data_IF_946051596937
#
_entry.id   IF_946051596937
#
_cell.length_a   1.000
_cell.length_b   1.000
_cell.length_c   1.000
_cell.angle_alpha   90.00
_cell.angle_beta   90.00
_cell.angle_gamma   90.00
#
_symmetry.space_group_name_H-M   'P 1'
#
loop_
_entity.id
_entity.type
_entity.pdbx_description
1 polymer ?
#
# COMPACT_ATOMS: atom_id res chain seq x y z
N UNK A 1 -12.18 -3.99 -15.42
CA UNK A 1 -11.84 -2.74 -14.62
C UNK A 1 -12.99 -1.36 -15.96
N UNK A 2 -13.85 -0.91 -14.65
CA UNK A 2 -14.21 0.71 -15.59
C UNK A 2 -13.12 1.61 -14.83
N UNK A 3 -12.32 2.13 -15.49
CA UNK A 3 -11.72 3.58 -15.19
C UNK A 3 -12.37 4.24 -14.12
N UNK A 4 -12.25 5.09 -13.05
CA UNK A 4 -12.99 5.82 -12.42
C UNK A 4 -12.39 7.34 -12.23
N UNK A 5 -11.11 7.34 -13.16
CA UNK A 5 -9.71 8.90 -12.70
C UNK A 5 -11.02 9.78 -12.96
N UNK A 6 -10.32 10.96 -12.51
CA UNK A 6 -10.72 12.10 -12.30
C UNK A 6 -12.01 11.90 -11.46
N UNK A 7 -12.11 11.14 -10.18
CA UNK A 7 -12.94 11.68 -9.12
C UNK A 7 -12.24 12.02 -7.92
N UNK A 8 -12.67 13.66 -7.36
CA UNK A 8 -12.42 13.69 -6.38
C UNK A 8 -13.07 13.05 -5.29
N UNK A 9 -12.68 12.52 -4.48
CA UNK A 9 -12.71 11.63 -3.06
C UNK A 9 -12.72 11.98 -1.71
N UNK A 10 -14.20 12.77 -1.57
CA UNK A 10 -14.74 13.47 0.12
C UNK A 10 -14.90 12.03 0.53
N UNK A 11 -14.13 11.96 1.62
CA UNK A 11 -14.95 11.08 2.44
C UNK A 11 -14.82 12.36 4.23
N UNK A 12 -16.00 12.34 4.59
CA UNK A 12 -15.47 13.35 6.08
C UNK A 12 -14.94 14.37 5.49
N UNK A 13 -13.98 14.87 5.98
CA UNK A 13 -13.53 16.66 6.12
C UNK A 13 -12.56 16.03 5.12
N UNK A 14 -11.69 14.91 4.54
CA UNK A 14 -10.61 14.37 4.31
C UNK A 14 -11.33 14.32 2.61
N UNK A 15 -10.51 15.66 1.66
CA UNK A 15 -10.92 15.65 0.23
C UNK A 15 -9.25 15.11 -0.48
N UNK A 16 -9.42 13.88 -1.02
CA UNK A 16 -8.44 13.87 -2.00
C UNK A 16 -8.71 13.23 -3.53
N UNK A 17 -8.10 13.97 -4.46
CA UNK A 17 -8.34 12.99 -5.84
C UNK A 17 -6.98 12.11 -6.07
N UNK A 18 -7.53 11.16 -6.18
CA UNK A 18 -6.99 10.02 -6.73
C UNK A 18 -6.60 10.10 -8.21
N UNK A 19 -5.06 10.00 -8.59
CA UNK A 19 -4.57 10.05 -10.35
C UNK A 19 -5.12 8.94 -10.82
N UNK A 20 -5.54 7.95 -10.19
CA UNK A 20 -6.38 6.94 -10.71
C UNK A 20 -7.07 5.99 -10.07
N UNK A 21 -8.25 5.40 -10.72
CA UNK A 21 -8.72 4.67 -9.54
C UNK A 21 -9.67 3.58 -10.61
N UNK A 22 -10.01 2.47 -9.73
CA UNK A 22 -10.24 1.45 -10.29
C UNK A 22 -11.35 1.02 -9.43
N UNK A 23 -12.88 0.36 -9.91
CA UNK A 23 -13.43 -0.35 -9.65
C UNK A 23 -14.12 -1.42 -9.91
N UNK A 24 -14.78 -2.63 -9.16
CA UNK A 24 -15.57 -3.84 -10.10
C UNK A 24 -16.71 -2.88 -10.65
N UNK A 25 -17.35 -3.68 -11.81
CA UNK A 25 -18.48 -2.94 -12.17
C UNK A 25 -19.99 -3.06 -11.77
N UNK A 26 -20.03 -3.48 -10.44
CA UNK A 26 -21.01 -3.54 -9.66
C UNK A 26 -21.43 -1.93 -9.03
N UNK A 27 -22.31 -1.85 -8.88
CA UNK A 27 -22.98 -0.76 -8.76
C UNK A 27 -23.25 0.21 -7.28
N UNK A 28 -22.58 -0.37 -6.59
CA UNK A 28 -22.16 -0.16 -5.17
C UNK A 28 -20.72 -0.55 -4.86
N UNK A 29 -19.72 0.39 -5.22
CA UNK A 29 -18.22 0.31 -5.00
C UNK A 29 -17.67 1.34 -3.95
N UNK A 30 -17.88 1.33 -2.55
CA UNK A 30 -16.47 2.04 -1.73
C UNK A 30 -15.24 1.61 -1.94
N UNK A 31 -15.12 2.83 -1.66
CA UNK A 31 -13.31 2.78 -1.75
C UNK A 31 -12.49 1.81 -0.70
N UNK A 32 -11.93 0.86 -0.69
CA UNK A 32 -11.24 -0.19 -0.55
C UNK A 32 -9.81 -0.68 -0.11
N UNK A 33 -9.41 -0.06 -1.15
CA UNK A 33 -8.04 0.00 -1.23
C UNK A 33 -7.09 0.86 -2.10
N UNK A 34 -6.61 1.48 -1.74
CA UNK A 34 -5.42 2.96 -2.23
C UNK A 34 -4.24 2.40 -2.30
N UNK A 35 -3.70 3.11 -3.95
CA UNK A 35 -2.10 3.51 -4.19
C UNK A 35 -1.59 4.77 -3.98
N UNK A 36 -0.86 4.92 -3.27
CA UNK A 36 -0.34 6.45 -3.05
C UNK A 36 0.90 6.02 -3.52
N UNK A 37 1.48 6.78 -5.32
CA UNK A 37 2.66 6.97 -5.54
C UNK A 37 4.13 8.44 -5.27
N UNK A 38 5.03 8.47 -5.23
CA UNK A 38 5.59 9.76 -5.09
C UNK A 38 6.74 9.89 -4.81
N UNK A 39 7.13 10.89 -4.81
CA UNK A 39 8.79 10.97 -4.68
C UNK A 39 8.96 11.08 -3.04
N UNK A 40 8.14 11.61 -1.98
CA UNK A 40 8.68 11.81 -1.02
C UNK A 40 7.80 11.08 0.08
N UNK A 41 8.69 10.62 0.96
CA UNK A 41 8.38 9.32 2.34
C UNK A 41 7.65 10.14 3.39
N UNK A 42 7.89 11.80 3.56
CA UNK A 42 7.01 12.26 4.79
C UNK A 42 5.53 12.46 4.22
N UNK A 43 5.23 12.72 3.23
CA UNK A 43 3.75 12.58 2.38
C UNK A 43 3.13 11.38 2.43
N UNK A 44 3.71 10.59 2.37
CA UNK A 44 2.80 9.21 2.73
C UNK A 44 2.25 8.48 3.72
N UNK A 45 3.28 8.97 4.85
CA UNK A 45 2.42 8.67 6.30
C UNK A 45 1.41 9.57 5.90
N UNK A 46 1.24 10.56 6.48
CA UNK A 46 0.21 11.40 6.37
C UNK A 46 -1.09 11.28 4.84
N UNK A 47 -0.81 11.24 4.18
CA UNK A 47 -1.72 10.14 3.36
C UNK A 47 -2.05 9.18 3.76
N UNK A 48 -1.72 8.00 4.00
CA UNK A 48 -2.15 6.81 4.88
C UNK A 48 -2.99 6.73 5.51
N UNK A 49 -2.58 7.58 6.71
CA UNK A 49 -3.44 8.04 7.83
C UNK A 49 -5.05 8.71 7.26
N UNK A 50 -4.50 10.07 6.33
CA UNK A 50 -5.78 10.39 5.86
C UNK A 50 -7.10 9.36 5.27
N UNK A 51 -6.23 8.52 4.21
CA UNK A 51 -7.36 7.33 3.91
C UNK A 51 -7.80 6.49 5.10
N UNK A 52 -6.94 6.05 5.80
CA UNK A 52 -7.20 4.93 6.82
C UNK A 52 -8.62 5.44 8.18
N UNK A 53 -7.95 6.93 8.78
CA UNK A 53 -8.52 6.62 10.06
C UNK A 53 -9.36 8.12 9.49
N UNK A 54 -10.10 8.43 8.55
CA UNK A 54 -10.81 9.25 8.42
C UNK A 54 -12.64 8.55 8.71
N UNK A 55 -13.30 8.95 9.36
CA UNK A 55 -14.36 8.64 9.91
C UNK A 55 -15.14 7.73 9.20
N UNK A 56 -15.74 8.35 8.28
CA UNK A 56 -16.37 7.79 6.63
C UNK A 56 -15.86 7.21 6.32
N UNK A 57 -14.42 6.32 6.14
CA UNK A 57 -13.30 6.09 5.09
C UNK A 57 -13.99 4.42 5.22
N UNK A 58 -14.20 3.93 4.16
CA UNK A 58 -14.50 2.46 3.92
C UNK A 58 -12.81 1.59 3.61
N UNK A 59 -11.97 2.51 3.31
CA UNK A 59 -10.62 2.08 2.65
C UNK A 59 -10.27 1.05 4.21
N UNK A 60 -9.47 0.15 3.73
CA UNK A 60 -8.78 -1.24 4.58
C UNK A 60 -7.21 -0.99 4.36
N UNK A 61 -6.66 -0.79 3.45
CA UNK A 61 -5.60 -0.60 2.92
C UNK A 61 -4.53 0.10 1.70
N UNK A 62 -4.00 0.20 2.43
CA UNK A 62 -3.20 1.45 1.53
C UNK A 62 -1.64 1.06 0.88
N UNK A 63 -1.31 1.35 0.08
CA UNK A 63 0.37 0.90 -0.50
C UNK A 63 0.80 2.25 -0.82
N UNK A 64 1.71 2.64 -0.44
CA UNK A 64 2.50 3.76 -0.93
C UNK A 64 3.38 3.59 -1.60
N UNK A 65 4.26 3.90 -2.39
CA UNK A 65 5.17 3.46 -3.49
C UNK A 65 6.23 4.81 -3.33
N UNK A 66 6.83 4.78 -2.84
CA UNK A 66 8.54 5.99 -2.93
C UNK A 66 9.23 5.94 -3.74
N UNK A 67 9.58 6.44 -4.69
CA UNK A 67 10.54 6.68 -5.60
C UNK A 67 11.75 7.60 -5.62
N UNK A 68 12.71 7.03 -5.37
CA UNK A 68 13.87 7.44 -5.78
C UNK A 68 14.34 8.62 -6.82
N UNK A 69 14.59 9.49 -7.21
CA UNK A 69 14.54 9.97 -8.40
C UNK A 69 16.19 9.84 -9.04
N UNK A 70 16.99 9.89 -7.68
CA UNK A 70 18.52 10.46 -7.91
C UNK A 70 19.24 8.98 -7.83
N UNK A 71 18.77 7.56 -7.39
CA UNK A 71 19.13 6.34 -7.23
C UNK A 71 18.30 5.50 -7.50
N UNK A 72 18.89 4.29 -7.87
CA UNK A 72 17.76 3.08 -8.31
C UNK A 72 17.50 2.34 -7.28
N UNK A 73 16.32 2.90 -6.49
CA UNK A 73 15.44 2.81 -5.03
C UNK A 73 14.40 3.31 -5.57
N UNK A 74 13.26 2.20 -4.62
CA UNK A 74 11.85 1.96 -4.67
C UNK A 74 11.67 1.53 -3.22
N UNK A 75 10.74 2.35 -2.70
CA UNK A 75 10.29 1.88 -1.09
C UNK A 75 8.64 1.57 -1.07
N UNK A 76 8.54 0.18 -1.44
CA UNK A 76 7.01 0.55 -0.93
C UNK A 76 6.29 0.05 0.72
N UNK A 77 5.24 0.01 1.38
CA UNK A 77 4.93 0.03 2.30
C UNK A 77 3.64 0.10 2.11
N UNK A 78 3.06 -1.19 2.94
CA UNK A 78 1.75 -1.74 3.18
C UNK A 78 0.96 -0.73 4.76
N UNK A 79 0.02 -0.36 4.52
CA UNK A 79 -0.78 0.32 5.72
C UNK A 79 -1.87 0.21 6.06
N UNK A 80 -2.45 -0.59 7.08
CA UNK A 80 -3.40 -0.82 7.75
C UNK A 80 -4.42 -0.38 9.12
N UNK A 81 -5.41 -0.27 9.81
CA UNK A 81 -5.48 -0.11 10.76
C UNK A 81 -5.62 -1.11 11.48
N UNK A 82 -4.24 -1.03 12.76
CA UNK A 82 -3.87 -1.91 13.96
C UNK A 82 -4.18 -1.58 14.86
N UNK A 83 -4.86 -2.24 15.81
CA UNK A 83 -5.02 -2.15 17.34
C UNK A 83 -3.43 -1.39 17.58
N UNK A 84 -3.25 -0.16 18.81
CA UNK A 84 -1.99 0.48 19.37
C UNK A 84 -1.64 -0.85 20.06
N UNK A 85 -0.41 -1.22 19.80
CA UNK A 85 0.18 -1.97 20.52
C UNK A 85 0.19 -1.98 22.43
N UNK A 86 0.50 -3.56 22.42
CA UNK A 86 0.56 -3.13 24.22
C UNK A 86 1.61 -2.43 25.04
N UNK A 87 2.48 -1.60 24.17
CA UNK A 87 3.47 -0.69 24.94
C UNK A 87 2.70 0.85 25.25
N UNK A 88 1.33 1.02 24.35
CA UNK A 88 0.83 2.33 24.69
C UNK A 88 -0.19 2.13 25.68
N UNK A 89 -0.04 1.80 27.21
CA UNK A 89 -0.91 1.69 28.16
C UNK A 89 -1.89 3.04 28.16
N UNK A 90 -2.45 3.10 27.45
CA UNK A 90 -4.19 3.89 27.22
C UNK A 90 -4.95 2.83 27.21
N UNK A 91 -5.75 2.03 27.71
CA UNK A 91 -6.78 1.12 27.64
C UNK A 91 -8.04 1.61 26.44
N UNK A 92 -7.81 2.78 26.43
CA UNK A 92 -8.71 3.52 25.44
C UNK A 92 -8.43 4.68 24.13
N UNK A 93 -7.17 4.39 23.67
CA UNK A 93 -6.87 4.67 22.58
C UNK A 93 -7.37 4.05 21.05
N UNK A 94 -7.89 4.79 19.84
CA UNK A 94 -8.64 4.52 18.88
C UNK A 94 -7.57 3.71 17.89
N UNK A 95 -7.94 2.35 17.62
CA UNK A 95 -7.37 1.80 16.31
C UNK A 95 -6.38 3.03 15.53
N UNK A 96 -4.91 3.09 14.79
CA UNK A 96 -4.54 3.82 14.31
C UNK A 96 -3.40 3.13 13.06
N UNK A 97 -3.50 3.82 11.90
CA UNK A 97 -2.67 3.61 10.86
C UNK A 97 -1.71 3.32 10.86
N UNK A 98 -0.74 1.79 10.71
CA UNK A 98 0.30 1.06 11.24
C UNK A 98 0.54 0.31 9.69
N UNK A 99 1.88 1.01 9.42
CA UNK A 99 2.91 0.81 8.30
C UNK A 99 3.00 -1.20 8.52
N UNK A 100 2.16 -1.92 7.83
CA UNK A 100 2.45 -3.56 8.58
C UNK A 100 3.03 -4.20 7.60
N UNK A 101 4.08 -3.42 6.69
CA UNK A 101 4.77 -4.01 5.87
C UNK A 101 5.80 -3.20 5.21
N UNK A 102 7.05 -2.87 4.85
CA UNK A 102 8.24 -2.53 4.39
C UNK A 102 8.66 -3.14 3.11
N UNK A 103 8.90 -3.20 2.01
CA UNK A 103 9.98 -3.73 0.99
C UNK A 103 10.93 -2.19 0.40
N UNK A 104 11.86 -2.49 0.38
CA UNK A 104 12.70 -1.80 -0.29
C UNK A 104 13.68 -2.53 -1.39
N UNK A 105 13.78 -2.16 -2.78
CA UNK A 105 13.76 -2.41 -4.02
C UNK A 105 15.11 -1.52 -4.83
N UNK A 106 16.25 -1.84 -4.19
CA UNK A 106 17.50 -1.17 -4.90
C UNK A 106 17.86 -1.87 -5.45
N UNK A 107 19.29 -1.10 -6.47
CA UNK A 107 20.96 -1.77 -7.01
C UNK A 107 21.33 -1.48 -7.17
N UNK A 108 22.76 -1.99 -6.33
CA UNK A 108 24.29 -1.98 -6.10
C UNK A 108 25.06 -3.08 -7.13
N UNK A 109 26.01 -2.54 -7.49
CA UNK A 109 27.13 -3.43 -8.36
C UNK A 109 26.13 -4.43 -9.26
N UNK A 110 25.15 -3.82 -10.23
CA UNK A 110 24.59 -3.99 -11.24
C UNK A 110 23.54 -5.20 -11.16
N UNK A 111 23.11 -5.49 -9.65
CA UNK A 111 22.40 -6.47 -8.84
C UNK A 111 21.37 -5.30 -8.03
N UNK A 112 19.67 -6.35 -8.65
CA UNK A 112 19.04 -5.74 -8.10
C UNK A 112 18.36 -6.59 -6.98
N UNK A 113 17.86 -5.91 -5.56
CA UNK A 113 18.15 -6.68 -4.29
C UNK A 113 16.28 -6.08 -4.08
N UNK A 114 15.81 -7.43 -3.61
CA UNK A 114 14.51 -6.89 -2.53
C UNK A 114 14.90 -7.11 -1.38
N UNK A 115 14.59 -5.90 0.23
CA UNK A 115 14.60 -6.31 1.25
C UNK A 115 13.43 -5.94 1.92
N UNK A 116 12.42 -6.79 3.07
CA UNK A 116 11.90 -6.16 3.68
C UNK A 116 11.37 -7.01 5.10
N UNK A 117 10.50 -6.49 5.78
CA UNK A 117 9.24 -6.48 7.07
C UNK A 117 8.26 -6.52 6.78
N UNK A 118 7.36 -7.24 7.20
CA UNK A 118 5.80 -7.48 7.38
C UNK A 118 5.62 -8.41 9.00
N UNK A 119 4.81 -7.04 9.32
CA UNK A 119 4.18 -7.57 10.40
C UNK A 119 2.78 -8.17 10.53
N UNK A 120 2.98 -9.68 10.86
CA UNK A 120 2.14 -10.60 11.08
C UNK A 120 1.43 -10.66 12.67
N UNK A 121 0.59 -10.65 12.96
CA UNK A 121 0.08 -10.66 14.16
C UNK A 121 0.95 -10.46 14.97
N UNK A 122 1.59 -8.97 15.52
CA UNK A 122 2.77 -8.94 16.16
C UNK A 122 3.90 -9.18 16.11
N UNK A 123 4.35 -10.04 15.21
CA UNK A 123 5.42 -10.56 15.16
C UNK A 123 6.04 -9.67 13.61
N UNK A 124 7.54 -9.61 13.42
CA UNK A 124 8.08 -9.13 12.17
C UNK A 124 8.55 -9.83 11.87
N UNK A 125 8.48 -10.27 10.40
CA UNK A 125 9.09 -11.12 9.69
C UNK A 125 9.94 -10.57 8.76
N UNK A 126 11.20 -10.90 8.02
CA UNK A 126 11.81 -10.33 6.62
C UNK A 126 10.98 -11.20 5.62
N UNK A 127 10.54 -10.50 4.54
CA UNK A 127 9.83 -10.69 3.22
C UNK A 127 10.83 -10.62 2.40
N UNK A 128 10.47 -10.80 0.92
CA UNK A 128 11.09 -10.38 -0.22
C UNK A 128 9.64 -10.49 -1.49
N UNK A 129 8.67 -10.16 -1.07
CA UNK A 129 7.38 -10.21 -1.53
C UNK A 129 6.10 -9.06 -0.68
N UNK A 130 5.93 -8.59 -1.25
CA UNK A 130 4.17 -7.75 -1.30
C UNK A 130 3.32 -8.30 -1.37
N UNK A 131 2.41 -8.63 -0.21
CA UNK A 131 1.36 -9.87 0.01
C UNK A 131 -0.32 -8.76 -0.02
N UNK A 132 -0.75 -8.83 -0.61
CA UNK A 132 -2.28 -7.68 -0.17
C UNK A 132 -3.21 -8.69 0.00
N UNK A 133 -4.12 -8.55 0.92
CA UNK A 133 -4.93 -9.22 1.46
C UNK A 133 -6.16 -8.82 0.96
N UNK A 134 -6.96 -10.57 0.05
CA UNK A 134 -7.87 -10.78 -1.11
C UNK A 134 -9.20 -9.84 -0.37
N UNK A 135 -9.32 -9.31 1.02
CA UNK A 135 -10.37 -9.58 1.65
C UNK A 135 -10.89 -8.06 2.05
N UNK A 136 -9.09 -7.14 2.00
CA UNK A 136 -8.64 -5.91 2.28
C UNK A 136 -8.98 -4.79 0.89
N UNK A 137 -8.85 -5.41 -0.17
CA UNK A 137 -9.11 -4.98 -1.48
C UNK A 137 -10.41 -5.11 -2.26
N UNK A 138 -11.41 -6.23 -1.57
CA UNK A 138 -12.50 -6.30 -2.41
C UNK A 138 -13.57 -6.05 -1.41
N UNK A 139 -13.38 -5.76 -0.24
CA UNK A 139 -14.19 -5.75 0.92
C UNK A 139 -15.19 -6.58 0.98
N UNK A 140 -14.63 -7.95 1.17
CA UNK A 140 -15.63 -9.39 1.32
C UNK A 140 -14.73 -10.65 1.24
N UNK A 141 -14.90 -11.43 2.02
CA UNK A 141 -14.59 -12.59 2.41
C UNK A 141 -14.28 -13.03 0.82
N UNK A 142 -13.45 -14.29 0.88
CA UNK A 142 -13.32 -15.32 -0.79
C UNK A 142 -14.89 -16.27 -0.17
N UNK A 143 -15.38 -16.55 -1.29
CA UNK A 143 -16.09 -17.16 -1.77
C UNK A 143 -15.96 -18.36 -2.90
N UNK A 144 -14.54 -18.53 -3.03
CA UNK A 144 -14.10 -19.54 -3.90
C UNK A 144 -12.66 -19.54 -4.15
N UNK A 145 -12.23 -21.18 -4.07
CA UNK A 145 -10.53 -21.36 -3.72
C UNK A 145 -9.81 -20.52 -4.92
N UNK A 146 -10.01 -19.81 -5.63
CA UNK A 146 -9.17 -18.89 -6.81
C UNK A 146 -9.37 -17.58 -6.23
N UNK A 147 -10.20 -17.02 -5.22
CA UNK A 147 -10.75 -15.54 -4.54
C UNK A 147 -9.50 -15.75 -3.49
N UNK A 148 -8.27 -15.37 -4.00
CA UNK A 148 -7.02 -15.02 -2.64
C UNK A 148 -6.28 -14.30 -2.48
N UNK A 149 -4.92 -14.16 -2.01
CA UNK A 149 -4.43 -12.69 -1.28
C UNK A 149 -3.78 -12.65 -3.10
N UNK A 150 -3.66 -11.18 -3.34
CA UNK A 150 -3.21 -11.24 -4.44
C UNK A 150 -1.40 -11.16 -3.99
N UNK A 151 -0.19 -11.43 -4.33
CA UNK A 151 0.80 -12.07 -3.95
C UNK A 151 1.77 -11.30 -5.14
N UNK A 152 2.49 -10.40 -4.98
CA UNK A 152 3.65 -9.95 -6.07
C UNK A 152 5.15 -10.26 -5.52
N UNK A 153 5.74 -10.83 -5.82
CA UNK A 153 7.02 -11.87 -5.83
C UNK A 153 8.18 -11.20 -6.06
N UNK A 154 9.02 -11.53 -5.67
CA UNK A 154 10.45 -10.79 -5.50
C UNK A 154 10.73 -10.32 -6.60
N UNK A 155 10.33 -11.76 -7.80
CA UNK A 155 11.02 -10.77 -9.45
C UNK A 155 9.94 -10.30 -10.00
N UNK A 156 8.98 -10.64 -9.70
CA UNK A 156 7.66 -9.40 -10.19
C UNK A 156 8.22 -8.01 -10.04
N UNK A 157 8.91 -7.50 -7.99
CA UNK A 157 9.23 -6.68 -7.81
C UNK A 157 10.11 -5.88 -8.15
N UNK A 158 11.61 -7.16 -8.81
CA UNK A 158 12.74 -6.14 -9.47
C UNK A 158 12.42 -5.85 -10.59
N UNK A 159 12.19 -6.85 -11.77
CA UNK A 159 11.11 -6.13 -12.77
C UNK A 159 10.18 -4.62 -13.10
N UNK A 160 9.56 -4.75 -11.86
CA UNK A 160 8.95 -3.58 -11.90
C UNK A 160 9.75 -2.18 -11.45
N UNK A 161 10.97 -2.38 -10.46
CA UNK A 161 11.74 -1.69 -10.17
C UNK A 161 12.91 -1.04 -11.27
N UNK A 162 13.34 -1.99 -12.40
CA UNK A 162 14.28 -1.73 -13.32
C UNK A 162 13.92 -1.64 -14.70
N UNK A 163 12.17 -1.63 -14.58
CA UNK A 163 11.67 -1.23 -15.98
C UNK A 163 11.49 0.47 -15.25
N UNK A 164 11.36 0.94 -14.03
CA UNK A 164 11.52 2.52 -13.66
C UNK A 164 12.53 2.94 -13.71
N UNK A 165 13.94 2.49 -13.12
CA UNK A 165 15.07 3.09 -13.28
C UNK A 165 15.94 3.20 -14.43
N UNK A 166 15.10 2.17 -15.90
CA UNK A 166 15.59 2.87 -17.31
C UNK A 166 14.68 3.75 -17.95
N UNK A 167 13.08 4.40 -17.19
CA UNK A 167 12.70 5.54 -17.89
C UNK A 167 13.43 6.57 -17.04
N UNK A 168 14.05 6.21 -16.05
CA UNK A 168 14.54 7.20 -14.73
C UNK A 168 15.95 7.77 -15.69
N UNK A 169 16.31 6.70 -17.03
CA UNK A 169 18.04 6.73 -17.08
C UNK A 169 19.04 6.62 -15.96
N UNK A 170 18.63 6.02 -15.05
CA UNK A 170 19.62 5.24 -14.32
C UNK A 170 20.49 3.86 -14.26
N UNK A 171 19.58 3.05 -15.29
CA UNK A 171 20.39 1.71 -15.89
C UNK A 171 20.20 2.31 -17.57
#
# INVERSE_FOLDING_TARGET
>A
MRPFGSTTVTIGDWTKEADSCWAPASTDTSLSFVVEIGLSARQFALDAHGWLETGSSSVKLVVTIGINRDNPEIILRRWEIAPRGYRDLARSSPPSARCTAFLQVSRTNNTTSVTGESDMNGTTTTTTQLNLPFEKIINRVPHHPLERDLVIPQEELKRFAENIWTEQRLL
#
